data_IF_794724912058
#
_entry.id   IF_794724912058
#
_cell.length_a   1.000
_cell.length_b   1.000
_cell.length_c   1.000
_cell.angle_alpha   90.00
_cell.angle_beta   90.00
_cell.angle_gamma   90.00
#
_symmetry.space_group_name_H-M   'P 1'
#
loop_
_entity.id
_entity.type
_entity.pdbx_description
1 polymer ?
#
# COMPACT_ATOMS: atom_id res chain seq x y z
N UNK A 1 -10.57 40.66 11.70
CA UNK A 1 -10.86 38.94 10.79
C UNK A 1 -9.15 38.09 11.21
N UNK A 2 -8.87 38.89 11.34
CA UNK A 2 -7.36 37.97 11.70
C UNK A 2 -7.56 36.75 13.11
N UNK A 3 -8.52 37.49 13.89
CA UNK A 3 -8.31 36.27 15.36
C UNK A 3 -9.36 35.31 15.02
N UNK A 4 -10.00 34.85 14.33
CA UNK A 4 -11.33 33.76 14.09
C UNK A 4 -10.55 33.01 13.02
N UNK A 5 -9.38 32.88 12.34
CA UNK A 5 -8.77 32.12 11.75
C UNK A 5 -8.03 31.37 12.56
N UNK A 6 -7.17 32.19 13.61
CA UNK A 6 -6.32 30.87 14.57
C UNK A 6 -7.05 30.45 15.74
N UNK A 7 -8.41 30.59 16.13
CA UNK A 7 -8.91 29.50 16.96
C UNK A 7 -10.00 28.66 16.47
N UNK A 8 -10.01 28.73 14.99
CA UNK A 8 -10.94 27.00 14.38
C UNK A 8 -9.58 26.33 14.25
N UNK A 9 -8.44 26.50 14.70
CA UNK A 9 -7.46 25.53 14.24
C UNK A 9 -6.87 25.12 15.80
N UNK A 10 -7.41 25.56 16.96
CA UNK A 10 -7.16 25.15 17.65
C UNK A 10 -8.34 23.85 18.61
N UNK A 11 -9.01 23.77 17.77
CA UNK A 11 -10.17 22.99 18.12
C UNK A 11 -10.08 21.52 17.06
N UNK A 12 -9.15 21.30 16.41
CA UNK A 12 -8.90 20.21 15.56
C UNK A 12 -7.11 19.53 16.02
N UNK A 13 -6.95 20.13 17.32
CA UNK A 13 -5.62 18.96 17.52
C UNK A 13 -6.29 17.28 17.57
N UNK A 14 -6.13 16.75 16.37
CA UNK A 14 -6.38 15.42 16.50
C UNK A 14 -5.11 14.99 17.36
N UNK A 15 -5.28 14.33 18.33
CA UNK A 15 -4.27 13.62 19.08
C UNK A 15 -3.41 12.69 17.88
N UNK A 16 -2.41 13.15 17.37
CA UNK A 16 -1.30 12.05 16.86
C UNK A 16 -1.72 10.85 17.67
N UNK A 17 -2.08 9.88 16.86
CA UNK A 17 -1.36 8.52 17.75
C UNK A 17 0.04 8.26 17.33
N UNK A 18 0.29 7.61 18.63
CA UNK A 18 1.81 7.10 18.31
C UNK A 18 1.55 5.38 18.08
N UNK A 19 2.82 4.99 16.88
CA UNK A 19 2.96 3.42 17.11
C UNK A 19 4.29 3.07 18.06
N UNK A 20 3.89 1.48 18.85
CA UNK A 20 4.72 1.20 19.45
C UNK A 20 6.17 1.46 19.36
N UNK A 21 7.00 1.52 18.67
CA UNK A 21 8.09 1.66 18.26
C UNK A 21 8.48 3.27 18.06
N UNK A 22 7.38 4.16 18.41
CA UNK A 22 7.72 5.22 18.57
C UNK A 22 8.85 6.30 19.10
N UNK A 23 9.18 6.01 19.94
CA UNK A 23 10.32 6.28 20.75
C UNK A 23 11.67 5.44 20.50
N UNK A 24 12.02 4.17 19.90
CA UNK A 24 12.75 3.62 19.22
C UNK A 24 13.35 4.65 17.83
N UNK A 25 12.26 4.69 17.59
CA UNK A 25 12.87 5.84 15.80
C UNK A 25 13.13 7.08 16.20
N UNK A 26 12.73 7.27 17.29
CA UNK A 26 13.55 8.97 17.86
C UNK A 26 14.44 8.68 17.83
N UNK A 27 15.14 7.64 19.09
CA UNK A 27 16.02 7.33 19.41
C UNK A 27 17.40 6.94 18.26
N UNK A 28 16.46 6.26 17.19
CA UNK A 28 17.36 5.77 16.31
C UNK A 28 17.74 7.35 15.18
N UNK A 29 17.10 8.50 15.33
CA UNK A 29 17.37 9.74 14.96
C UNK A 29 16.61 9.90 13.51
N UNK A 30 15.61 9.00 13.59
CA UNK A 30 14.33 8.85 12.80
C UNK A 30 14.11 10.62 12.33
N UNK A 31 13.66 11.18 11.03
CA UNK A 31 12.77 12.31 10.85
C UNK A 31 11.43 12.03 10.98
N UNK A 32 10.50 12.99 11.89
CA UNK A 32 9.25 12.08 12.55
C UNK A 32 8.77 13.22 11.55
N UNK A 33 7.20 12.37 11.19
CA UNK A 33 6.16 13.37 10.75
C UNK A 33 4.62 12.95 10.59
N UNK A 34 4.08 13.58 10.70
CA UNK A 34 2.52 13.23 10.71
C UNK A 34 2.15 12.43 8.98
N UNK A 35 1.75 11.47 9.41
CA UNK A 35 0.98 10.39 8.16
C UNK A 35 0.18 9.25 8.97
N UNK A 36 -1.25 9.70 8.04
CA UNK A 36 -2.32 9.17 8.38
C UNK A 36 -2.72 9.02 9.76
N UNK A 37 -3.03 10.16 10.70
CA UNK A 37 -3.07 10.63 11.79
C UNK A 37 -1.98 10.10 12.74
N UNK A 38 -0.74 9.27 12.29
CA UNK A 38 -0.09 8.30 13.61
C UNK A 38 1.67 9.80 13.04
N UNK A 39 2.45 9.82 13.70
CA UNK A 39 3.57 10.09 13.97
C UNK A 39 4.38 9.20 13.86
N UNK A 40 5.21 9.00 12.12
CA UNK A 40 5.57 8.30 11.64
C UNK A 40 7.09 8.60 11.25
N UNK A 41 8.09 7.29 11.01
CA UNK A 41 9.30 7.58 10.80
C UNK A 41 9.31 7.91 8.72
N UNK A 42 9.66 8.84 8.16
CA UNK A 42 9.55 9.09 6.89
C UNK A 42 11.02 8.34 6.52
N UNK A 43 12.07 9.23 7.28
CA UNK A 43 13.78 8.54 7.04
C UNK A 43 14.44 8.72 7.92
N UNK A 44 15.58 7.73 7.93
CA UNK A 44 16.72 7.98 9.24
C UNK A 44 18.12 8.19 8.12
N UNK A 45 18.55 7.54 7.37
CA UNK A 45 19.95 7.89 6.57
C UNK A 45 19.74 8.36 5.38
N UNK A 46 18.30 8.16 4.76
CA UNK A 46 18.52 9.34 4.13
C UNK A 46 17.49 8.59 2.64
N UNK A 47 16.58 8.86 1.52
CA UNK A 47 15.89 8.17 0.88
C UNK A 47 16.71 7.45 0.03
N UNK A 48 17.72 7.67 -0.50
CA UNK A 48 17.99 7.15 -1.68
C UNK A 48 19.02 6.00 -0.88
N UNK A 49 19.92 5.85 0.04
CA UNK A 49 20.64 4.73 0.98
C UNK A 49 19.45 3.59 1.43
N UNK A 50 18.33 4.49 2.04
CA UNK A 50 17.58 3.27 2.09
C UNK A 50 16.46 2.75 1.22
N UNK A 51 16.60 3.47 -0.15
CA UNK A 51 16.18 2.73 -1.17
C UNK A 51 17.01 1.45 -1.83
N UNK A 52 18.12 2.12 -1.43
CA UNK A 52 19.27 1.05 -1.81
C UNK A 52 19.55 -0.14 -1.34
N UNK A 53 19.48 0.11 -0.17
CA UNK A 53 19.79 -1.06 1.03
C UNK A 53 18.59 -2.28 0.73
N UNK A 54 17.27 -1.77 0.31
CA UNK A 54 16.04 -2.51 0.84
C UNK A 54 16.65 -3.10 -0.74
N UNK A 55 17.27 -2.54 -1.82
CA UNK A 55 16.96 -3.29 -2.91
C UNK A 55 18.42 -4.27 -2.99
N UNK A 56 19.28 -4.41 -2.51
CA UNK A 56 20.75 -5.01 -2.24
C UNK A 56 20.68 -5.85 -1.28
N UNK A 57 20.06 -5.63 -0.08
CA UNK A 57 20.29 -6.06 1.08
C UNK A 57 19.28 -6.77 2.01
N UNK A 58 18.64 -5.79 2.97
CA UNK A 58 17.76 -5.87 3.54
C UNK A 58 17.31 -4.72 4.24
N UNK A 59 16.36 -4.20 4.64
CA UNK A 59 15.53 -2.92 5.11
C UNK A 59 14.08 -3.65 5.91
N UNK A 60 13.97 -2.61 7.05
CA UNK A 60 12.69 -2.80 8.11
C UNK A 60 12.65 -1.77 7.59
N UNK A 61 10.82 -1.99 7.83
CA UNK A 61 9.63 -0.52 7.55
C UNK A 61 8.38 -1.03 9.29
N UNK A 62 8.91 -0.04 10.06
CA UNK A 62 7.43 0.16 10.92
C UNK A 62 6.00 0.63 10.30
N UNK A 63 5.08 -0.56 9.96
CA UNK A 63 3.81 -0.38 9.29
C UNK A 63 3.00 -0.10 10.09
N UNK A 64 3.17 -0.43 11.24
CA UNK A 64 2.29 -0.50 12.32
C UNK A 64 0.97 0.45 12.57
N UNK A 65 0.70 1.58 11.61
CA UNK A 65 0.08 2.41 11.22
C UNK A 65 -1.25 1.47 9.97
N UNK A 66 -1.07 0.68 9.47
CA UNK A 66 -1.88 -0.08 9.40
C UNK A 66 -3.65 -0.60 9.91
N UNK A 67 -4.33 -0.78 9.54
CA UNK A 67 -5.74 -1.23 9.82
C UNK A 67 -5.73 -3.11 9.66
N UNK A 68 -5.69 -3.91 10.52
CA UNK A 68 -6.05 -5.08 10.77
C UNK A 68 -7.84 -5.47 11.03
N UNK A 69 -8.60 -6.16 10.45
CA UNK A 69 -9.72 -6.31 10.73
C UNK A 69 -9.99 -8.07 10.69
N UNK A 70 -10.75 -8.98 11.89
CA UNK A 70 -10.92 -10.13 12.09
C UNK A 70 -12.37 -10.18 11.25
N UNK A 71 -12.66 -10.90 10.55
CA UNK A 71 -14.03 -11.53 10.07
C UNK A 71 -14.11 -12.73 10.24
N UNK A 72 -15.16 -13.06 11.12
CA UNK A 72 -15.08 -14.36 11.69
C UNK A 72 -16.93 -15.10 11.52
N UNK A 73 -17.49 -15.90 10.88
CA UNK A 73 -18.65 -16.67 11.33
C UNK A 73 -18.73 -17.23 9.91
N UNK A 74 -19.72 -18.32 10.04
CA UNK A 74 -20.08 -19.28 8.25
C UNK A 74 -20.40 -17.91 7.57
N UNK A 75 -20.77 -16.43 7.45
CA UNK A 75 -21.22 -15.76 6.63
C UNK A 75 -19.69 -15.23 6.05
N UNK A 76 -18.87 -15.51 6.74
CA UNK A 76 -17.91 -14.18 6.18
C UNK A 76 -17.32 -14.42 5.41
N UNK A 77 -17.26 -15.41 4.00
CA UNK A 77 -16.70 -15.47 2.58
C UNK A 77 -17.59 -14.52 1.93
N UNK A 78 -18.95 -14.35 2.38
CA UNK A 78 -19.92 -14.30 1.54
C UNK A 78 -20.01 -12.68 1.97
N UNK A 79 -19.86 -11.97 2.86
CA UNK A 79 -20.14 -10.59 2.87
C UNK A 79 -18.39 -10.32 2.52
N UNK A 80 -17.06 -10.95 2.36
CA UNK A 80 -16.24 -10.56 1.70
C UNK A 80 -16.24 -10.76 0.25
N UNK A 81 -16.59 -11.46 -0.55
CA UNK A 81 -17.32 -11.53 -1.86
C UNK A 81 -18.17 -10.55 -2.09
N UNK A 82 -19.28 -10.28 -1.28
CA UNK A 82 -20.37 -9.11 -1.58
C UNK A 82 -19.26 -7.57 -1.56
N UNK A 83 -17.87 -7.23 -0.87
CA UNK A 83 -17.59 -6.03 -0.35
C UNK A 83 -16.67 -5.97 -1.32
N UNK A 84 -15.86 -6.85 -1.52
CA UNK A 84 -14.40 -7.26 -2.49
C UNK A 84 -14.84 -7.42 -4.03
N UNK A 85 -13.66 -6.79 -4.49
CA UNK A 85 -13.79 -6.76 -6.17
C UNK A 85 -13.16 -8.24 -6.53
N UNK A 86 -12.55 -8.94 -5.84
CA UNK A 86 -11.71 -9.97 -6.29
C UNK A 86 -12.71 -11.40 -5.67
N UNK A 87 -12.16 -12.28 -5.99
CA UNK A 87 -13.22 -13.68 -5.57
C UNK A 87 -12.44 -14.45 -4.64
N UNK A 88 -12.58 -13.90 -2.66
CA UNK A 88 -12.33 -14.69 -1.89
C UNK A 88 -12.50 -16.42 -2.15
N UNK A 89 -13.32 -16.78 -2.67
CA UNK A 89 -13.73 -18.24 -2.70
C UNK A 89 -12.57 -19.11 -3.33
N UNK A 90 -11.41 -18.36 -4.31
CA UNK A 90 -10.29 -19.23 -4.56
C UNK A 90 -8.90 -19.10 -3.95
N UNK A 91 -9.23 -18.67 -2.91
CA UNK A 91 -8.34 -18.96 -1.34
C UNK A 91 -8.50 -19.92 -0.42
N UNK A 92 -7.60 -20.24 0.07
CA UNK A 92 -6.99 -21.45 0.94
C UNK A 92 -6.62 -21.34 1.91
N UNK A 93 -6.60 -21.98 3.06
CA UNK A 93 -6.22 -21.59 4.05
C UNK A 93 -4.20 -21.06 4.21
N UNK A 94 -4.16 -20.25 4.91
CA UNK A 94 -2.72 -19.71 4.64
C UNK A 94 -2.47 -18.49 3.23
N UNK A 95 -3.51 -18.56 2.41
CA UNK A 95 -3.29 -17.96 0.93
C UNK A 95 -4.27 -16.35 1.16
N UNK A 96 -3.19 -15.52 0.44
CA UNK A 96 -3.78 -13.88 0.68
C UNK A 96 -4.25 -13.61 -0.66
N UNK A 97 -4.62 -12.77 -0.92
CA UNK A 97 -5.57 -11.90 -1.70
C UNK A 97 -5.30 -10.36 -1.87
N UNK A 98 -4.86 -10.08 -2.69
CA UNK A 98 -5.05 -7.90 -3.10
C UNK A 98 -6.56 -8.49 -4.04
N UNK A 99 -6.91 -6.72 -3.17
CA UNK A 99 -8.45 -6.94 -3.77
C UNK A 99 -8.58 -5.15 -3.70
N UNK A 100 -9.83 -4.60 -4.38
CA UNK A 100 -10.26 -3.41 -3.47
C UNK A 100 -11.52 -3.37 -3.25
N UNK A 101 -12.21 -2.71 -2.47
CA UNK A 101 -13.42 -2.07 -1.64
C UNK A 101 -14.23 -1.13 -3.07
N UNK A 102 -14.69 -1.60 -3.99
CA UNK A 102 -15.86 -0.96 -4.97
C UNK A 102 -16.94 -0.19 -4.42
N UNK A 103 -17.17 1.50 -4.41
CA UNK A 103 -18.61 2.20 -3.88
C UNK A 103 -19.38 1.93 -4.75
N UNK A 104 -20.45 2.44 -4.50
CA UNK A 104 -21.83 2.14 -5.27
C UNK A 104 -21.85 3.77 -6.85
N UNK A 105 -20.82 4.17 -6.51
CA UNK A 105 -20.52 5.49 -7.25
C UNK A 105 -19.55 5.28 -8.49
N UNK A 106 -18.80 3.88 -8.16
CA UNK A 106 -18.05 3.15 -9.33
C UNK A 106 -16.12 3.38 -8.98
N UNK A 107 -15.85 4.60 -7.79
CA UNK A 107 -14.69 4.82 -7.26
C UNK A 107 -14.67 3.09 -6.38
N UNK A 108 -13.29 3.59 -5.65
CA UNK A 108 -12.17 2.76 -4.66
C UNK A 108 -12.67 3.43 -3.23
N UNK A 109 -13.42 2.71 -2.55
CA UNK A 109 -13.47 2.72 -1.16
C UNK A 109 -11.92 2.80 -0.14
N UNK A 110 -11.14 1.82 -0.77
CA UNK A 110 -9.86 1.46 -0.36
C UNK A 110 -9.45 0.16 -1.01
N UNK A 111 -8.19 0.00 -1.27
CA UNK A 111 -7.51 -1.70 -1.87
C UNK A 111 -6.68 -2.01 -0.73
N UNK A 112 -6.48 -3.78 -0.36
CA UNK A 112 -6.81 -4.24 0.68
C UNK A 112 -6.00 -5.46 0.45
N UNK A 113 -5.40 -6.49 1.14
CA UNK A 113 -5.07 -7.52 1.53
C UNK A 113 -6.24 -8.06 2.29
N UNK A 114 -6.62 -9.55 1.57
CA UNK A 114 -7.78 -10.80 2.12
C UNK A 114 -6.87 -11.87 2.68
N UNK A 115 -6.48 -12.45 4.03
CA UNK A 115 -5.85 -13.11 4.87
C UNK A 115 -6.81 -14.36 5.10
N UNK A 116 -7.03 -14.96 4.18
CA UNK A 116 -7.72 -16.85 4.84
C UNK A 116 -7.35 -17.26 5.84
N UNK A 117 -7.77 -17.31 7.46
CA UNK A 117 -6.86 -17.95 8.11
C UNK A 117 -7.33 -19.45 8.38
N UNK A 118 -8.41 -19.13 8.01
CA UNK A 118 -9.70 -20.36 7.98
C UNK A 118 -10.62 -20.46 7.22
N UNK A 119 -11.60 -21.45 6.65
CA UNK A 119 -12.76 -21.54 6.05
C UNK A 119 -13.59 -20.23 6.25
N UNK A 120 -13.54 -20.07 7.81
CA UNK A 120 -15.03 -19.26 8.80
C UNK A 120 -13.83 -17.83 9.05
N UNK A 121 -12.84 -17.66 9.13
CA UNK A 121 -11.87 -16.99 9.70
C UNK A 121 -11.05 -15.94 8.44
N UNK A 122 -11.76 -14.62 8.43
CA UNK A 122 -10.50 -14.02 7.67
C UNK A 122 -10.10 -12.69 8.58
N UNK A 123 -8.67 -12.10 7.92
CA UNK A 123 -8.13 -11.30 8.10
C UNK A 123 -8.22 -10.12 6.86
N UNK A 124 -8.36 -9.19 7.44
CA UNK A 124 -8.40 -8.00 6.52
C UNK A 124 -7.24 -6.89 6.56
N UNK A 125 -6.53 -6.25 6.03
CA UNK A 125 -5.51 -5.00 5.75
C UNK A 125 -5.55 -3.89 5.09
N UNK A 126 -5.97 -3.30 6.13
CA UNK A 126 -6.54 -1.65 5.43
C UNK A 126 -5.49 -0.61 5.42
N UNK A 127 -5.68 0.25 4.51
CA UNK A 127 -4.88 1.66 4.41
C UNK A 127 -5.21 2.48 6.29
N UNK A 128 -4.18 2.88 6.56
CA UNK A 128 -4.43 3.25 7.89
C UNK A 128 -5.30 4.93 7.92
N UNK A 129 -5.27 5.52 6.89
CA UNK A 129 -6.09 6.40 6.56
C UNK A 129 -7.69 6.17 6.48
N UNK A 130 -7.69 4.91 6.23
CA UNK A 130 -9.63 4.08 5.85
C UNK A 130 -9.71 3.28 6.36
N UNK A 131 -9.00 3.51 8.10
CA UNK A 131 -9.56 2.48 9.13
C UNK A 131 -10.89 2.27 9.55
N UNK A 132 -11.25 3.68 9.45
CA UNK A 132 -12.77 4.15 10.21
C UNK A 132 -13.69 3.70 9.23
N UNK A 133 -13.25 4.32 7.88
CA UNK A 133 -14.18 4.30 6.21
C UNK A 133 -14.13 2.66 6.29
N UNK A 134 -13.26 2.21 6.04
CA UNK A 134 -13.46 0.70 5.75
C UNK A 134 -14.53 -0.30 6.49
N UNK A 135 -14.24 -0.14 7.61
CA UNK A 135 -15.30 -0.46 8.91
C UNK A 135 -16.71 -0.18 9.19
N UNK A 136 -16.64 1.11 9.20
CA UNK A 136 -18.10 1.36 8.16
C UNK A 136 -18.59 0.82 7.06
N UNK A 137 -17.72 0.74 5.97
CA UNK A 137 -18.27 0.02 4.80
C UNK A 137 -18.50 -1.32 4.90
N UNK A 138 -17.73 -1.77 5.49
CA UNK A 138 -18.36 -3.39 5.53
C UNK A 138 -19.11 -3.76 6.36
N UNK A 139 -19.22 -2.90 7.51
CA UNK A 139 -20.68 -3.43 9.13
C UNK A 139 -21.79 -2.86 8.24
N UNK A 140 -21.96 -1.43 7.21
CA UNK A 140 -23.29 -1.60 6.68
C UNK A 140 -23.12 -2.43 5.48
N UNK A 141 -22.60 -3.30 4.82
CA UNK A 141 -23.04 -4.92 4.17
C UNK A 141 -22.84 -5.82 5.11
N UNK A 142 -22.74 -6.13 6.53
CA UNK A 142 -22.26 -6.87 7.45
C UNK A 142 -24.56 -6.99 7.66
N UNK A 143 -24.90 -8.02 7.06
CA UNK A 143 -26.26 -8.97 7.52
C UNK A 143 -26.44 -9.20 8.96
N UNK A 144 -25.63 -9.28 10.05
CA UNK A 144 -25.37 -9.71 11.26
C UNK A 144 -25.22 -11.11 11.40
N UNK A 145 -24.69 -11.56 10.41
CA UNK A 145 -24.31 -13.01 10.57
C UNK A 145 -22.61 -12.94 11.09
N UNK A 146 -21.94 -11.88 10.93
CA UNK A 146 -20.56 -11.67 10.55
C UNK A 146 -20.13 -11.62 11.81
N UNK A 147 -19.23 -11.95 12.84
CA UNK A 147 -18.85 -11.49 14.04
C UNK A 147 -17.59 -10.39 13.13
N UNK A 148 -17.04 -9.15 13.52
CA UNK A 148 -16.24 -8.10 13.28
C UNK A 148 -15.03 -7.48 14.32
N UNK A 149 -14.44 -8.11 14.11
CA UNK A 149 -13.26 -7.51 15.30
C UNK A 149 -11.96 -6.68 14.85
N UNK A 150 -11.91 -5.08 15.38
CA UNK A 150 -10.91 -4.59 14.48
C UNK A 150 -9.81 -4.41 15.86
N UNK A 151 -8.94 -5.25 15.36
CA UNK A 151 -7.67 -5.22 16.21
C UNK A 151 -6.25 -4.49 15.92
N UNK A 152 -6.72 -3.47 14.78
CA UNK A 152 -5.53 -2.19 14.70
C UNK A 152 -4.50 -1.90 15.75
N UNK A 153 -5.35 -1.54 17.10
CA UNK A 153 -4.91 -0.72 17.62
C UNK A 153 -3.78 -1.82 18.99
N UNK A 154 -3.63 -3.26 18.58
CA UNK A 154 -3.39 -4.14 19.66
C UNK A 154 -2.20 -4.87 18.51
N UNK A 155 -2.25 -4.45 17.36
CA UNK A 155 -1.79 -5.03 16.46
C UNK A 155 0.02 -3.89 15.85
N UNK A 156 1.07 -4.88 15.90
CA UNK A 156 2.17 -4.29 15.39
C UNK A 156 2.74 -4.76 14.14
N UNK A 157 2.99 -4.15 13.22
CA UNK A 157 3.30 -4.42 11.87
C UNK A 157 4.34 -4.16 11.29
N UNK A 158 5.27 -5.56 11.25
CA UNK A 158 7.20 -4.95 10.61
C UNK A 158 6.91 -5.52 9.30
N UNK A 159 7.41 -4.89 8.48
CA UNK A 159 7.89 -5.16 6.72
C UNK A 159 9.35 -5.26 6.55
N UNK A 160 9.90 -6.19 6.87
CA UNK A 160 11.40 -7.12 6.29
C UNK A 160 11.51 -7.51 4.94
N UNK A 161 12.05 -6.55 4.47
CA UNK A 161 12.50 -6.43 3.05
C UNK A 161 12.83 -6.33 2.33
N UNK A 162 13.60 -7.05 1.09
CA UNK A 162 15.06 -7.35 0.40
C UNK A 162 15.35 -8.46 0.42
N UNK A 163 16.31 -8.73 -0.82
CA UNK A 163 16.81 -10.28 -1.05
C UNK A 163 17.29 -10.69 -0.34
N UNK A 164 17.81 -10.15 0.67
CA UNK A 164 18.43 -11.20 2.52
C UNK A 164 17.67 -11.01 3.22
N UNK A 165 16.26 -10.89 3.02
CA UNK A 165 15.42 -10.85 4.15
C UNK A 165 14.89 -12.48 5.08
N UNK A 166 15.27 -13.47 3.89
CA UNK A 166 14.95 -14.41 4.74
C UNK A 166 16.50 -15.42 4.76
N UNK A 167 17.65 -14.73 4.42
CA UNK A 167 18.74 -14.43 5.54
C UNK A 167 18.99 -14.41 6.59
N UNK A 168 17.98 -13.17 6.70
CA UNK A 168 18.12 -12.62 7.93
C UNK A 168 17.42 -12.90 8.76
N UNK A 169 16.07 -13.54 9.03
CA UNK A 169 15.32 -13.79 9.55
C UNK A 169 15.00 -15.01 9.92
N UNK A 170 15.66 -16.38 8.92
CA UNK A 170 15.41 -17.36 8.94
C UNK A 170 16.06 -17.76 10.78
N UNK A 171 16.72 -17.67 11.13
CA UNK A 171 17.23 -17.78 12.83
C UNK A 171 16.03 -17.19 14.02
N UNK A 172 15.26 -16.95 13.40
CA UNK A 172 14.28 -16.28 14.19
C UNK A 172 13.12 -16.91 14.76
N UNK A 173 13.31 -17.98 13.59
CA UNK A 173 11.56 -19.04 13.29
C UNK A 173 11.93 -20.42 12.42
N UNK A 174 11.01 -21.43 13.08
CA UNK A 174 11.19 -22.52 12.46
C UNK A 174 10.47 -22.84 11.38
N UNK A 175 10.09 -21.63 10.90
CA UNK A 175 8.97 -21.77 9.95
C UNK A 175 10.31 -21.51 8.71
N UNK A 176 9.80 -22.32 7.67
CA UNK A 176 10.84 -22.73 6.68
C UNK A 176 10.07 -21.26 5.51
N UNK A 177 11.15 -20.10 6.02
CA UNK A 177 11.05 -18.89 5.17
C UNK A 177 10.98 -18.99 3.42
N UNK A 178 12.48 -19.69 3.30
CA UNK A 178 12.65 -20.40 1.89
C UNK A 178 11.23 -21.16 1.30
N UNK A 179 10.97 -21.81 1.34
CA UNK A 179 9.52 -22.41 0.76
C UNK A 179 8.23 -21.45 1.30
N UNK A 180 8.66 -20.21 1.55
CA UNK A 180 7.31 -19.40 1.95
C UNK A 180 6.86 -18.97 -0.01
N UNK A 181 5.59 -19.39 -0.78
CA UNK A 181 5.07 -18.53 -1.53
C UNK A 181 5.16 -17.20 -1.82
N UNK A 182 4.80 -16.17 -2.35
CA UNK A 182 4.66 -14.84 -2.25
C UNK A 182 2.93 -15.01 -2.45
N UNK A 183 2.23 -14.29 -1.94
CA UNK A 183 1.09 -14.14 -1.12
C UNK A 183 0.16 -15.52 -0.42
N UNK A 184 0.81 -15.99 -0.20
CA UNK A 184 1.01 -16.87 1.88
C UNK A 184 1.49 -16.67 3.05
N UNK A 185 1.05 -17.09 3.81
CA UNK A 185 1.02 -16.82 4.88
C UNK A 185 1.38 -18.04 5.85
N UNK A 186 1.87 -17.98 7.02
CA UNK A 186 2.00 -19.12 8.46
C UNK A 186 2.13 -18.40 9.40
N UNK A 187 1.44 -19.09 10.97
CA UNK A 187 1.44 -18.50 11.93
C UNK A 187 2.56 -19.46 12.57
N UNK A 188 3.97 -18.69 13.41
CA UNK A 188 4.93 -19.69 14.18
C UNK A 188 5.12 -19.04 15.13
N UNK A 189 5.98 -19.34 16.25
CA UNK A 189 6.93 -18.88 16.66
C UNK A 189 7.55 -17.76 16.20
N UNK A 190 8.05 -16.82 16.07
CA UNK A 190 9.20 -15.66 15.83
C UNK A 190 9.87 -15.05 17.04
N UNK A 191 11.08 -14.90 16.92
CA UNK A 191 12.03 -14.60 17.99
C UNK A 191 11.28 -15.00 19.63
N UNK A 192 10.99 -16.45 19.43
CA UNK A 192 10.18 -16.60 21.30
C UNK A 192 9.23 -15.96 21.39
N UNK A 193 8.23 -15.55 20.61
CA UNK A 193 7.32 -14.82 20.67
C UNK A 193 6.44 -15.89 19.99
N UNK A 194 4.95 -16.23 20.43
CA UNK A 194 4.33 -17.22 19.85
C UNK A 194 3.11 -16.66 19.24
N UNK A 195 2.27 -16.99 18.08
CA UNK A 195 1.35 -16.84 17.05
C UNK A 195 1.70 -16.04 16.27
N UNK A 196 3.06 -15.25 15.92
CA UNK A 196 3.32 -14.30 14.88
C UNK A 196 2.91 -14.66 13.50
N UNK A 197 2.06 -13.90 12.96
CA UNK A 197 1.80 -13.99 11.48
C UNK A 197 2.89 -13.71 10.39
N UNK A 198 3.43 -14.19 9.69
CA UNK A 198 4.63 -14.55 8.82
C UNK A 198 4.05 -14.62 7.76
N UNK A 199 3.76 -13.64 6.61
CA UNK A 199 3.47 -13.48 5.30
C UNK A 199 4.38 -12.77 4.61
N UNK A 200 4.39 -13.57 3.48
CA UNK A 200 5.41 -13.48 2.37
C UNK A 200 4.33 -12.48 1.42
N UNK A 201 4.70 -11.16 1.44
CA UNK A 201 3.86 -10.34 1.47
C UNK A 201 4.76 -8.98 1.37
N UNK A 202 4.79 -7.94 0.84
CA UNK A 202 5.47 -6.47 0.34
C UNK A 202 5.16 -5.27 -0.28
N UNK A 203 5.36 -4.14 -0.14
CA UNK A 203 4.78 -2.96 -1.13
C UNK A 203 6.15 -2.63 -1.88
N UNK A 204 7.38 -3.40 -1.91
CA UNK A 204 8.45 -2.93 -2.74
C UNK A 204 9.27 -3.64 -3.91
N UNK A 205 8.67 -5.36 -4.42
CA UNK A 205 8.92 -5.51 -5.04
C UNK A 205 10.39 -6.00 -4.86
N UNK A 206 11.26 -6.21 -3.70
CA UNK A 206 12.52 -6.72 -3.48
C UNK A 206 12.40 -8.23 -2.72
N UNK A 207 10.99 -8.47 -2.40
CA UNK A 207 10.71 -9.78 -2.05
C UNK A 207 11.07 -9.35 0.07
N UNK A 208 10.37 -10.57 0.56
CA UNK A 208 10.69 -10.40 2.13
C UNK A 208 9.27 -10.39 2.37
N UNK A 209 9.04 -10.53 3.87
CA UNK A 209 7.91 -10.52 5.15
C UNK A 209 7.25 -9.42 5.59
N UNK A 210 6.30 -9.33 5.69
CA UNK A 210 5.37 -8.65 6.83
C UNK A 210 5.07 -9.26 7.81
N UNK A 211 5.24 -9.31 9.24
CA UNK A 211 5.12 -9.63 10.47
C UNK A 211 3.96 -9.02 11.27
N UNK A 212 3.36 -9.88 11.81
CA UNK A 212 2.31 -9.42 12.60
C UNK A 212 1.86 -9.84 14.10
N UNK A 213 1.83 -9.02 14.55
CA UNK A 213 2.34 -9.53 16.31
C UNK A 213 1.52 -8.69 16.98
N UNK A 214 0.98 -8.95 18.14
CA UNK A 214 0.94 -7.89 19.69
C UNK A 214 1.91 -7.48 20.20
N UNK A 215 1.38 -5.88 20.16
CA UNK A 215 1.92 -4.51 19.78
C UNK A 215 2.92 -4.79 21.37
N UNK A 216 2.81 -5.57 22.50
CA UNK A 216 3.61 -5.49 23.81
C UNK A 216 5.16 -6.18 23.20
N UNK A 217 4.94 -6.97 21.98
CA UNK A 217 6.29 -7.47 21.77
C UNK A 217 7.10 -7.00 20.42
N UNK A 218 6.96 -5.11 20.54
CA UNK A 218 7.53 -4.24 19.17
C UNK A 218 9.03 -4.54 19.30
N UNK A 219 9.18 -3.79 20.80
CA UNK A 219 10.71 -3.73 20.87
C UNK A 219 11.82 -5.07 21.08
N UNK A 220 10.93 -5.68 21.50
CA UNK A 220 11.96 -6.93 21.62
C UNK A 220 12.42 -7.66 19.96
N UNK A 221 11.12 -8.14 19.40
CA UNK A 221 11.02 -8.37 17.63
C UNK A 221 11.78 -7.69 17.47
N UNK A 222 11.84 -5.82 17.24
CA UNK A 222 12.11 -4.99 16.86
C UNK A 222 14.10 -5.59 17.21
N UNK A 223 14.52 -5.41 18.37
CA UNK A 223 15.95 -5.55 18.24
C UNK A 223 16.30 -6.80 17.74
N UNK A 224 15.55 -8.20 17.91
CA UNK A 224 16.09 -9.52 17.60
C UNK A 224 16.05 -9.76 15.97
N UNK A 225 15.15 -8.96 15.24
CA UNK A 225 15.30 -8.89 13.98
C UNK A 225 16.73 -8.31 13.77
N UNK A 226 16.91 -6.85 14.28
CA UNK A 226 18.31 -6.19 13.97
C UNK A 226 19.53 -6.87 14.61
N UNK A 227 19.13 -7.94 15.71
CA UNK A 227 20.60 -8.12 15.76
C UNK A 227 20.51 -9.34 14.69
N UNK A 228 19.87 -10.32 14.73
CA UNK A 228 19.70 -11.20 13.20
C UNK A 228 20.27 -10.94 12.24
N UNK A 229 19.87 -9.80 11.70
CA UNK A 229 20.02 -9.54 10.21
C UNK A 229 21.25 -8.65 10.02
N UNK A 230 21.82 -8.23 11.39
CA UNK A 230 23.30 -7.22 11.19
C UNK A 230 23.90 -8.11 10.13
N UNK A 231 24.43 -9.10 10.01
CA UNK A 231 25.59 -9.77 8.96
C UNK A 231 25.29 -9.61 7.68
N UNK A 232 23.68 -9.27 7.14
CA UNK A 232 23.18 -9.24 6.13
C UNK A 232 22.89 -8.37 5.79
N UNK A 233 23.29 -6.65 6.45
CA UNK A 233 23.69 -5.29 6.43
C UNK A 233 22.08 -4.22 6.15
N UNK A 234 20.98 -5.01 7.85
CA UNK A 234 20.09 -4.55 8.36
C UNK A 234 19.65 -3.07 8.22
N UNK A 235 18.84 -2.29 7.70
CA UNK A 235 18.91 -0.92 8.27
C UNK A 235 17.31 -0.85 8.45
N UNK A 236 16.87 0.47 9.33
CA UNK A 236 15.47 0.65 9.41
C UNK A 236 15.48 1.58 8.15
N UNK A 237 14.00 1.64 7.62
CA UNK A 237 13.99 2.31 6.55
C UNK A 237 12.37 3.43 6.57
N UNK A 238 12.37 4.07 6.00
CA UNK A 238 11.34 5.01 6.22
C UNK A 238 10.42 5.15 5.41
N UNK A 239 9.24 5.89 5.14
CA UNK A 239 7.85 5.80 4.55
C UNK A 239 8.47 6.83 3.22
N UNK A 240 9.48 7.61 2.80
CA UNK A 240 9.68 8.53 1.88
C UNK A 240 10.68 6.97 0.77
N UNK A 241 11.62 6.25 0.91
CA UNK A 241 12.01 5.11 1.00
C UNK A 241 11.10 3.97 0.27
N UNK A 242 10.13 3.73 1.26
CA UNK A 242 8.47 3.17 0.58
C UNK A 242 8.04 3.73 -0.30
N UNK A 243 7.80 4.99 -0.48
CA UNK A 243 7.31 5.48 -1.34
C UNK A 243 7.93 5.49 -3.11
N UNK A 244 9.44 5.93 -2.96
CA UNK A 244 9.97 5.54 -4.19
C UNK A 244 9.93 4.24 -4.32
N UNK A 245 10.13 2.92 -3.40
CA UNK A 245 9.99 1.64 -4.24
C UNK A 245 8.63 1.00 -4.83
N UNK A 246 7.48 1.36 -4.51
CA UNK A 246 5.99 1.25 -4.81
C UNK A 246 6.24 1.66 -5.84
N UNK A 247 6.65 3.32 -6.22
CA UNK A 247 6.49 3.90 -7.81
C UNK A 247 7.19 2.88 -8.26
N UNK A 248 8.30 2.75 -8.07
CA UNK A 248 9.30 1.73 -9.35
C UNK A 248 8.24 0.75 -10.13
N UNK A 249 7.60 -0.20 -8.92
CA UNK A 249 6.37 -1.23 -9.11
C UNK A 249 5.24 -1.05 -9.39
N UNK A 250 5.10 0.54 -10.10
CA UNK A 250 4.04 0.97 -10.58
C UNK A 250 2.73 0.66 -9.64
N UNK A 251 2.78 0.12 -8.22
CA UNK A 251 2.12 0.11 -6.82
C UNK A 251 1.02 1.05 -6.26
N UNK A 252 -0.17 1.19 -6.90
CA UNK A 252 -1.18 2.19 -6.44
C UNK A 252 -0.78 2.88 -4.96
N UNK A 253 -1.06 4.09 -4.37
CA UNK A 253 -1.18 4.35 -3.04
C UNK A 253 -2.13 5.24 -3.26
N UNK A 254 -2.70 4.85 -1.79
CA UNK A 254 -4.62 5.17 -2.11
C UNK A 254 -4.15 6.81 -1.52
N UNK A 255 -5.29 7.46 -1.77
CA UNK A 255 -5.41 8.87 -1.63
C UNK A 255 -4.45 9.82 -2.66
N UNK A 256 -3.82 8.94 -3.83
CA UNK A 256 -3.22 9.74 -4.76
C UNK A 256 -3.00 9.07 -6.13
N UNK A 257 -3.35 8.02 -6.12
CA UNK A 257 -3.35 6.62 -7.46
C UNK A 257 -4.54 6.05 -7.40
N UNK A 258 -5.90 6.06 -6.76
CA UNK A 258 -6.55 5.37 -6.15
C UNK A 258 -7.44 6.05 -5.22
N UNK A 259 -8.72 6.01 -5.36
CA UNK A 259 -9.67 6.72 -4.37
C UNK A 259 -11.02 6.43 -4.67
N UNK A 260 -11.83 7.51 -3.88
CA UNK A 260 -13.50 7.30 -4.00
C UNK A 260 -13.88 7.47 -5.65
N UNK A 261 -13.51 8.60 -6.16
CA UNK A 261 -13.57 8.75 -7.92
C UNK A 261 -12.92 8.28 -8.64
N UNK A 262 -11.98 6.86 -8.38
CA UNK A 262 -11.16 6.17 -9.52
C UNK A 262 -11.44 4.92 -9.62
N UNK A 263 -12.30 4.45 -10.63
CA UNK A 263 -12.53 2.91 -10.42
C UNK A 263 -11.84 1.77 -10.91
N UNK A 264 -12.01 0.52 -10.39
CA UNK A 264 -10.50 -0.32 -11.06
C UNK A 264 -10.38 -0.35 -12.13
N UNK A 265 -11.41 -0.12 -13.37
CA UNK A 265 -10.66 -0.26 -14.36
C UNK A 265 -9.92 1.02 -14.95
N UNK A 266 -10.06 1.69 -14.74
CA UNK A 266 -9.66 2.95 -14.88
C UNK A 266 -7.69 2.69 -14.47
N UNK A 267 -7.70 2.39 -12.84
CA UNK A 267 -6.73 1.97 -12.06
C UNK A 267 -6.12 1.24 -12.79
N UNK A 268 -6.21 0.22 -14.08
CA UNK A 268 -5.64 -0.86 -14.15
C UNK A 268 -5.33 -2.12 -13.64
N UNK A 269 -6.59 -1.95 -12.24
CA UNK A 269 -7.07 -3.15 -11.61
C UNK A 269 -7.80 -3.86 -12.00
N UNK A 270 -8.36 -4.14 -13.31
CA UNK A 270 -9.11 -4.96 -13.73
C UNK A 270 -8.75 -6.24 -13.40
N UNK A 271 -7.82 -6.70 -13.25
CA UNK A 271 -6.89 -8.26 -12.93
C UNK A 271 -7.53 -8.52 -11.64
N UNK A 272 -7.94 -7.29 -10.68
CA UNK A 272 -8.98 -8.21 -9.05
C UNK A 272 -10.14 -7.49 -9.75
N UNK A 273 -10.78 -7.45 -10.36
CA UNK A 273 -11.87 -6.95 -10.79
C UNK A 273 -12.83 -8.21 -11.40
N UNK A 274 -13.57 -9.51 -10.33
CA UNK A 274 -13.94 -10.64 -11.06
C UNK A 274 -15.21 -10.56 -11.34
N UNK A 275 -15.80 -10.43 -12.47
CA UNK A 275 -17.12 -10.33 -12.73
C UNK A 275 -17.79 -11.76 -13.14
N UNK A 276 -17.12 -12.54 -12.85
CA UNK A 276 -18.01 -14.42 -12.61
C UNK A 276 -18.88 -13.97 -11.04
N UNK A 277 -18.70 -13.14 -10.28
CA UNK A 277 -19.57 -13.07 -8.96
C UNK A 277 -20.25 -11.68 -9.05
N UNK A 278 -21.16 -11.78 -8.04
CA UNK A 278 -21.45 -10.24 -7.49
C UNK A 278 -20.79 -9.39 -6.32
N UNK A 279 -20.98 -8.36 -6.58
CA UNK A 279 -20.37 -7.29 -5.76
C UNK A 279 -20.43 -6.46 -5.68
N UNK A 280 -20.58 -4.95 -5.07
CA UNK A 280 -20.78 -3.92 -4.77
C UNK A 280 -20.65 -3.47 -6.61
N UNK A 281 -21.65 -2.66 -6.91
CA UNK A 281 -21.61 -1.89 -7.72
C UNK A 281 -20.77 -2.73 -9.27
N UNK A 282 -21.09 -4.29 -9.45
CA UNK A 282 -20.19 -5.17 -10.62
C UNK A 282 -20.84 -4.59 -12.03
N UNK A 283 -22.33 -4.59 -11.45
CA UNK A 283 -23.49 -4.53 -12.82
C UNK A 283 -22.12 -3.23 -13.70
N UNK A 284 -22.30 -1.94 -13.04
CA UNK A 284 -21.88 -0.94 -13.66
C UNK A 284 -20.36 -0.95 -13.93
N UNK A 285 -19.71 -1.81 -13.26
CA UNK A 285 -17.86 -1.25 -13.41
C UNK A 285 -17.55 -2.91 -14.98
N UNK A 286 -19.13 -3.60 -15.22
CA UNK A 286 -19.22 -4.83 -15.74
C UNK A 286 -19.46 -4.03 -17.45
N UNK A 287 -20.64 -2.80 -17.36
CA UNK A 287 -20.85 -2.28 -18.48
C UNK A 287 -19.52 -1.12 -18.78
N UNK A 288 -18.80 -1.08 -18.11
CA UNK A 288 -17.66 0.52 -18.09
C UNK A 288 -17.12 -0.61 -18.87
N UNK A 289 -16.53 -1.72 -18.17
CA UNK A 289 -15.61 -3.08 -19.21
C UNK A 289 -15.91 -3.02 -20.73
N UNK A 290 -17.13 -3.10 -20.91
CA UNK A 290 -17.61 -3.30 -22.11
C UNK A 290 -17.43 -2.24 -22.85
N UNK A 291 -18.03 -0.80 -22.58
CA UNK A 291 -17.61 0.07 -22.87
C UNK A 291 -16.95 0.98 -23.34
N UNK A 292 -15.16 0.76 -22.50
CA UNK A 292 -14.20 0.86 -21.87
C UNK A 292 -13.89 2.08 -21.26
N UNK A 293 -13.30 2.99 -21.01
CA UNK A 293 -12.65 3.49 -19.75
C UNK A 293 -12.52 4.88 -20.87
N UNK A 294 -12.84 6.03 -19.88
CA UNK A 294 -12.58 7.41 -20.86
C UNK A 294 -11.09 7.80 -20.03
N UNK A 295 -10.52 7.16 -19.16
CA UNK A 295 -9.24 8.09 -19.08
C UNK A 295 -8.67 6.68 -18.14
N UNK A 296 -7.16 6.40 -17.94
CA UNK A 296 -6.60 5.31 -17.85
C UNK A 296 -5.56 5.47 -16.85
N UNK A 297 -5.18 5.04 -15.57
CA UNK A 297 -3.59 5.07 -15.12
C UNK A 297 -2.26 4.65 -15.83
N UNK A 298 -2.04 5.77 -16.45
CA UNK A 298 -0.20 5.19 -16.76
C UNK A 298 0.69 5.48 -16.27
N UNK A 299 2.06 4.61 -16.20
CA UNK A 299 3.28 4.77 -15.81
C UNK A 299 3.84 6.02 -17.16
N UNK A 300 4.54 6.82 -16.72
CA UNK A 300 5.46 7.21 -17.85
C UNK A 300 6.92 8.00 -17.22
N UNK A 301 7.55 7.47 -17.76
CA UNK A 301 9.39 8.44 -17.78
C UNK A 301 9.06 9.80 -18.21
N UNK A 302 10.04 10.62 -17.43
CA UNK A 302 10.70 11.68 -17.81
C UNK A 302 11.59 11.61 -18.94
N UNK A 303 11.67 12.54 -20.17
CA UNK A 303 12.50 12.68 -21.26
C UNK A 303 13.32 13.82 -21.12
N UNK A 304 12.88 15.02 -20.93
CA UNK A 304 13.31 16.26 -20.55
C UNK A 304 13.85 16.41 -18.55
N UNK A 305 14.24 16.76 -18.21
CA UNK A 305 14.49 17.34 -16.91
C UNK A 305 13.50 18.02 -16.12
N UNK A 306 13.21 17.04 -15.12
CA UNK A 306 12.46 17.77 -14.12
C UNK A 306 11.27 16.38 -13.43
N UNK A 307 11.02 16.80 -12.30
CA UNK A 307 10.26 15.91 -11.12
C UNK A 307 9.14 16.04 -11.78
N UNK A 308 7.98 14.47 -11.87
CA UNK A 308 6.74 15.16 -11.80
C UNK A 308 6.18 15.21 -10.19
N UNK A 309 4.94 15.63 -9.89
CA UNK A 309 4.58 15.63 -8.29
C UNK A 309 3.23 15.31 -8.32
N UNK A 310 2.46 15.36 -7.58
CA UNK A 310 0.95 15.22 -7.44
C UNK A 310 0.27 16.57 -7.68
N UNK A 311 -0.63 16.52 -8.65
CA UNK A 311 -1.35 16.93 -9.11
C UNK A 311 -0.88 18.00 -10.07
N UNK A 312 -0.04 17.50 -10.61
CA UNK A 312 0.49 18.11 -11.78
C UNK A 312 -0.18 18.19 -13.26
N UNK A 313 -0.33 18.82 -14.39
CA UNK A 313 -0.86 18.54 -14.96
C UNK A 313 -0.53 18.15 -16.15
N UNK A 314 -1.07 17.22 -17.08
CA UNK A 314 -0.81 15.99 -18.16
C UNK A 314 -1.12 16.83 -19.42
N UNK A 315 -0.37 17.56 -20.80
CA UNK A 315 -0.90 18.12 -21.58
C UNK A 315 -0.48 16.98 -23.05
N UNK A 316 -1.27 17.70 -23.80
CA UNK A 316 -1.07 17.03 -25.19
C UNK A 316 0.90 17.98 -25.88
N UNK A 317 0.92 17.90 -26.69
CA UNK A 317 2.11 18.59 -27.88
C UNK A 317 1.58 20.31 -28.12
N UNK A 318 0.20 20.44 -27.97
CA UNK A 318 -0.79 21.86 -28.40
C UNK A 318 -0.76 22.60 -26.74
N UNK A 319 -0.74 21.51 -25.78
CA UNK A 319 -0.87 22.58 -24.10
C UNK A 319 -2.33 22.13 -23.77
N UNK A 320 -3.17 21.21 -24.30
CA UNK A 320 -4.55 21.47 -23.89
C UNK A 320 -4.13 20.09 -22.63
N UNK A 321 -5.03 20.26 -21.84
CA UNK A 321 -5.05 19.18 -20.56
C UNK A 321 -5.50 17.66 -20.78
N UNK A 322 -4.89 16.88 -20.90
CA UNK A 322 -5.22 15.68 -21.26
C UNK A 322 -5.55 14.66 -19.59
N UNK A 323 -4.83 15.37 -18.94
CA UNK A 323 -4.77 14.31 -17.04
C UNK A 323 -3.93 14.98 -16.29
N UNK A 324 -3.51 14.33 -15.14
CA UNK A 324 -2.94 14.45 -14.00
C UNK A 324 -1.91 13.33 -13.22
N UNK A 325 -0.97 14.05 -12.57
CA UNK A 325 -0.12 12.83 -12.16
C UNK A 325 -0.56 12.65 -11.07
N UNK A 326 -0.63 11.68 -10.52
CA UNK A 326 -0.83 11.41 -9.27
C UNK A 326 0.50 10.52 -8.34
N UNK A 327 1.03 10.67 -8.58
CA UNK A 327 2.62 9.95 -7.86
C UNK A 327 3.66 10.62 -8.82
N UNK A 328 4.77 10.55 -8.66
CA UNK A 328 5.92 11.47 -9.27
C UNK A 328 7.16 11.04 -8.02
N UNK A 329 8.47 10.78 -8.65
CA UNK A 329 9.75 10.60 -7.78
C UNK A 329 10.84 10.74 -8.93
N UNK A 330 11.80 10.85 -8.41
CA UNK A 330 13.29 10.91 -8.94
C UNK A 330 13.64 9.00 -8.68
N UNK A 331 13.56 8.10 -9.61
CA UNK A 331 13.95 6.67 -8.93
C UNK A 331 15.03 6.75 -8.95
N UNK A 332 15.68 6.25 -7.09
CA UNK A 332 17.25 5.97 -7.18
C UNK A 332 17.83 4.35 -7.96
N UNK A 333 16.76 3.75 -7.97
CA UNK A 333 17.62 2.54 -9.21
C UNK A 333 17.54 2.91 -10.49
N UNK A 334 16.69 3.95 -11.02
CA UNK A 334 16.81 3.92 -12.70
C UNK A 334 17.57 5.20 -12.78
N UNK A 335 17.91 6.15 -11.84
CA UNK A 335 18.44 7.40 -11.95
C UNK A 335 17.59 8.49 -13.06
N UNK A 336 16.39 7.80 -13.00
CA UNK A 336 15.26 8.53 -13.73
C UNK A 336 14.22 9.12 -12.97
N UNK A 337 13.33 10.25 -13.71
CA UNK A 337 12.07 10.92 -12.75
C UNK A 337 10.93 9.88 -13.67
N UNK A 338 10.31 9.19 -12.39
CA UNK A 338 9.05 8.52 -12.91
C UNK A 338 7.94 8.90 -12.20
N UNK A 339 6.65 8.45 -13.49
CA UNK A 339 5.50 8.87 -12.60
C UNK A 339 4.42 7.82 -12.62
N UNK A 340 3.36 8.06 -12.38
CA UNK A 340 1.82 7.53 -12.32
C UNK A 340 1.25 8.63 -12.52
N UNK A 341 0.05 8.55 -13.38
CA UNK A 341 -0.95 9.51 -13.73
C UNK A 341 -2.07 9.17 -14.88
N UNK A 342 -3.15 9.75 -14.33
CA UNK A 342 -4.31 9.63 -15.14
C UNK A 342 -4.25 10.21 -16.57
N UNK A 343 -5.10 9.45 -17.86
CA UNK A 343 -4.57 10.52 -19.25
C UNK A 343 -6.09 10.01 -19.86
N UNK A 344 -6.55 10.53 -20.93
CA UNK A 344 -7.72 10.44 -21.36
C UNK A 344 -6.76 8.85 -22.56
N UNK A 345 -7.96 8.34 -22.43
CA UNK A 345 -8.32 6.81 -23.25
C UNK A 345 -7.40 6.86 -24.08
N UNK A 346 -7.15 7.77 -25.36
CA UNK A 346 -6.54 7.71 -27.05
C UNK A 346 -5.11 8.32 -26.28
N UNK A 347 -4.64 8.97 -24.72
CA UNK A 347 -3.19 8.97 -24.97
C UNK A 347 -2.27 7.41 -23.62
N UNK A 348 -3.41 6.57 -23.47
CA UNK A 348 -3.04 5.82 -22.77
C UNK A 348 -1.57 4.37 -23.30
N UNK A 349 -1.84 4.44 -24.51
CA UNK A 349 -0.84 3.86 -25.18
C UNK A 349 0.74 4.26 -24.92
N UNK A 350 1.53 2.63 -24.61
CA UNK A 350 2.83 2.65 -24.45
C UNK A 350 3.59 3.06 -25.91
N UNK A 351 4.55 4.42 -25.73
CA UNK A 351 5.10 4.68 -26.10
C UNK A 351 4.87 6.10 -26.95
N UNK A 352 3.63 6.55 -26.45
CA UNK A 352 2.71 7.79 -26.15
C UNK A 352 3.43 9.23 -26.07
N UNK A 353 4.18 10.04 -26.22
CA UNK A 353 4.74 11.47 -25.95
C UNK A 353 3.72 12.14 -25.55
N UNK A 354 3.49 12.42 -23.86
CA UNK A 354 2.87 13.35 -23.18
C UNK A 354 3.80 14.64 -22.81
N UNK A 355 3.20 15.65 -22.17
CA UNK A 355 3.82 16.45 -21.56
C UNK A 355 3.55 16.67 -20.47
N UNK A 356 4.39 17.40 -19.40
CA UNK A 356 3.88 17.29 -17.64
C UNK A 356 4.29 18.75 -17.28
N UNK A 357 3.19 19.26 -17.28
CA UNK A 357 3.35 20.48 -16.58
C UNK A 357 3.72 21.23 -15.47
N UNK A 358 5.05 21.90 -15.71
CA UNK A 358 6.06 22.22 -13.96
C UNK A 358 6.10 23.26 -14.45
N UNK A 359 5.55 24.14 -13.35
CA UNK A 359 5.47 25.60 -13.60
C UNK A 359 5.02 26.35 -14.94
N UNK A 360 5.77 27.11 -15.40
CA UNK A 360 5.70 27.86 -16.82
C UNK A 360 5.70 26.45 -17.72
N UNK A 361 7.06 25.67 -17.29
CA UNK A 361 7.45 24.88 -18.56
C UNK A 361 6.64 23.50 -18.94
N UNK A 362 6.64 23.54 -20.33
CA UNK A 362 6.17 21.90 -20.50
C UNK A 362 7.00 20.46 -21.21
N UNK A 363 7.13 19.90 -20.53
CA UNK A 363 8.16 19.15 -20.12
C UNK A 363 7.37 17.80 -20.89
N UNK A 364 9.03 17.07 -21.84
CA UNK A 364 8.24 15.94 -22.64
C UNK A 364 8.52 14.60 -21.69
N UNK A 365 7.14 13.88 -21.74
CA UNK A 365 7.32 12.89 -20.78
C UNK A 365 6.96 11.49 -22.01
N UNK A 366 7.44 10.47 -21.58
CA UNK A 366 6.76 9.42 -22.15
C UNK A 366 6.02 8.14 -21.91
N UNK A 367 4.96 7.54 -22.54
CA UNK A 367 4.10 6.72 -21.89
C UNK A 367 5.12 5.33 -21.24
N UNK A 368 5.02 4.99 -20.80
CA UNK A 368 5.87 2.98 -20.01
C UNK A 368 5.07 2.32 -19.91
N UNK A 369 5.42 1.14 -19.43
CA UNK A 369 5.09 0.10 -19.33
C UNK A 369 5.15 0.00 -17.36
N UNK A 370 4.69 -0.53 -16.61
CA UNK A 370 5.44 -0.13 -15.44
C UNK A 370 5.19 -2.38 -14.98
N UNK A 371 5.80 -2.98 -13.83
CA UNK A 371 7.15 -2.20 -13.32
C UNK A 371 7.84 -1.38 -14.10
N UNK A 372 8.58 -0.02 -13.83
CA UNK A 372 9.64 0.57 -14.20
C UNK A 372 11.13 -0.25 -14.47
N UNK A 373 10.71 -1.26 -13.36
CA UNK A 373 12.12 -1.64 -12.79
C UNK A 373 12.19 -3.60 -12.94
#
# INVERSE_FOLDING_TARGET
>A
MVFNYFYRNLYNLQIMKNVALNDTHIALGAKMVPFAGFNMPVQYSGINMEHETVRKAVGVFDVSHMGEFILRGDGALDLIQRVCSNDASKLFDGKIQYSCLPNNQGGIVDDLLVYRINEKTYMLVVNASNIEKDWDWISKHNTGAVEMINISDQTSLLAVQGPKATEALQSLTAVDLSSMEYYTFQKGVFAGVENVLISATGYTGAGGFELYFEKEHSEHIWNEIFKAGAPNGIKPIGLAARDTLRLEMGFCLYGNDIDDTTSPLEAGLGWITKFSKNFVNSANLAAQKQNGVERKLVGFEMIERGIPRHDYQIVDAEGNVIGKVTSGTQSPSLQKAIGLGYVKAEFCKEGSDIYISIRENKLLARVVKFPFK
#
